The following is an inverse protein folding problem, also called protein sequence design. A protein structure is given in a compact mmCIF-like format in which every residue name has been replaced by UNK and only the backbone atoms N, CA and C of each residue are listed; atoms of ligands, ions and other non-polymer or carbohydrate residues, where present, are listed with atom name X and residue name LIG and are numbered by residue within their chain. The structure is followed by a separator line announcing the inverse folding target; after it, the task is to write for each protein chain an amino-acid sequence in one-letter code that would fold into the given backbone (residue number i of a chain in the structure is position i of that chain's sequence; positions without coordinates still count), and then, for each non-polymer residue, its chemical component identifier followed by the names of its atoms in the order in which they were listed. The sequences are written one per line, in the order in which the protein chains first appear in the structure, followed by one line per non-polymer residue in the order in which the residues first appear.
data_IF_549400248439
#
_entry.id   IF_549400248439
#
_cell.length_a   1.000
_cell.length_b   1.000
_cell.length_c   1.000
_cell.angle_alpha   90.00
_cell.angle_beta   90.00
_cell.angle_gamma   90.00
#
_symmetry.space_group_name_H-M   'P 1'
#
loop_
_entity.id
_entity.type
_entity.pdbx_description
1 polymer ?
#
# COMPACT_ATOMS: atom_id res chain seq x y z
N UNK A 1 31.06 11.00 -16.90
CA UNK A 1 31.77 9.66 -16.61
C UNK A 1 30.48 9.09 -17.42
N UNK A 2 30.76 8.34 -18.34
CA UNK A 2 30.02 7.03 -19.50
C UNK A 2 29.23 6.09 -18.33
N UNK A 3 27.83 6.01 -18.03
CA UNK A 3 27.73 4.68 -17.29
C UNK A 3 27.93 3.48 -17.80
N UNK A 4 28.78 2.47 -16.92
CA UNK A 4 29.31 0.52 -17.60
C UNK A 4 28.51 -0.02 -17.78
N UNK A 5 26.83 0.26 -17.41
CA UNK A 5 25.97 -0.26 -17.31
C UNK A 5 25.39 -0.93 -18.65
N UNK A 6 25.58 -2.53 -18.70
CA UNK A 6 24.82 -3.26 -19.52
C UNK A 6 23.19 -2.46 -19.77
N UNK A 7 23.40 -2.55 -20.88
CA UNK A 7 21.50 -2.06 -21.23
C UNK A 7 20.72 -3.63 -20.61
N UNK A 8 19.78 -3.26 -19.56
CA UNK A 8 19.25 -4.65 -19.12
C UNK A 8 18.02 -5.31 -19.85
N UNK A 9 17.90 -5.92 -19.96
CA UNK A 9 16.73 -6.84 -21.03
C UNK A 9 16.02 -7.06 -20.67
N UNK A 10 14.90 -6.75 -20.48
CA UNK A 10 13.76 -7.19 -19.87
C UNK A 10 13.10 -8.60 -19.98
N UNK A 11 13.22 -9.50 -19.22
CA UNK A 11 12.84 -10.64 -19.22
C UNK A 11 11.35 -11.08 -20.10
N UNK A 12 10.42 -10.14 -19.68
CA UNK A 12 8.74 -10.54 -20.16
C UNK A 12 8.24 -9.02 -19.86
N UNK A 13 7.19 -8.88 -20.50
CA UNK A 13 5.78 -8.09 -20.47
C UNK A 13 5.67 -7.30 -19.52
N UNK A 14 5.75 -7.66 -18.19
CA UNK A 14 5.74 -6.84 -16.86
C UNK A 14 6.94 -6.65 -16.54
N UNK A 15 7.95 -6.86 -16.57
CA UNK A 15 9.39 -6.18 -16.00
C UNK A 15 9.66 -4.72 -17.02
N UNK A 16 9.18 -4.99 -18.42
CA UNK A 16 8.64 -4.23 -19.37
C UNK A 16 8.19 -2.97 -18.90
N UNK A 17 6.99 -3.79 -18.40
CA UNK A 17 6.05 -2.22 -18.20
C UNK A 17 6.88 -1.51 -16.92
N UNK A 18 7.33 -2.58 -15.87
CA UNK A 18 7.65 -1.79 -14.73
C UNK A 18 9.51 -0.73 -15.13
N UNK A 19 10.05 -0.88 -16.03
CA UNK A 19 11.28 -0.31 -16.91
C UNK A 19 10.44 1.41 -17.09
N UNK A 20 9.18 1.11 -18.28
CA UNK A 20 8.88 2.50 -18.85
C UNK A 20 8.33 2.64 -17.74
N UNK A 21 7.76 2.72 -16.81
CA UNK A 21 7.35 3.17 -15.44
C UNK A 21 8.00 3.55 -14.31
N UNK A 22 9.46 2.79 -14.28
CA UNK A 22 9.99 3.27 -13.01
C UNK A 22 11.62 3.56 -13.39
N UNK A 23 11.92 2.68 -14.65
CA UNK A 23 13.35 3.02 -15.10
C UNK A 23 13.93 1.82 -14.04
N UNK A 24 15.50 1.93 -14.39
CA UNK A 24 16.10 1.19 -13.62
C UNK A 24 16.95 1.70 -12.43
N UNK A 25 16.54 2.53 -12.41
CA UNK A 25 17.46 2.94 -10.64
C UNK A 25 17.70 2.16 -9.98
N UNK A 26 18.72 2.39 -9.22
CA UNK A 26 19.14 1.06 -7.37
C UNK A 26 18.19 0.78 -6.60
N UNK A 27 17.22 1.70 -6.86
CA UNK A 27 16.09 1.75 -5.92
C UNK A 27 14.90 0.87 -6.27
N UNK A 28 14.62 0.52 -7.48
CA UNK A 28 14.25 -0.06 -8.45
C UNK A 28 14.62 -1.45 -8.46
N UNK A 29 15.65 -2.01 -8.46
CA UNK A 29 16.40 -3.34 -8.61
C UNK A 29 15.55 -4.44 -7.94
N UNK A 30 14.98 -4.65 -7.13
CA UNK A 30 14.05 -5.75 -6.96
C UNK A 30 12.90 -5.99 -7.92
N UNK A 31 12.00 -5.31 -8.55
CA UNK A 31 11.49 -5.36 -9.41
C UNK A 31 11.87 -6.30 -10.75
N UNK A 32 13.39 -6.58 -10.86
CA UNK A 32 14.02 -7.14 -12.17
C UNK A 32 15.04 -8.33 -11.42
N UNK A 33 14.49 -9.33 -11.53
CA UNK A 33 14.53 -10.85 -10.52
C UNK A 33 15.56 -11.14 -11.94
N UNK A 34 16.72 -11.87 -11.44
CA UNK A 34 17.69 -12.56 -12.14
C UNK A 34 17.23 -14.09 -12.11
N UNK A 35 17.56 -14.88 -13.78
CA UNK A 35 17.35 -15.74 -13.57
C UNK A 35 18.55 -16.73 -12.68
N UNK A 36 19.43 -16.62 -11.90
CA UNK A 36 20.53 -16.77 -10.87
C UNK A 36 19.61 -16.67 -9.44
N UNK A 37 18.78 -15.44 -9.34
CA UNK A 37 17.82 -15.46 -8.31
C UNK A 37 16.22 -16.55 -8.21
N UNK A 38 16.05 -16.61 -9.38
CA UNK A 38 15.16 -17.60 -9.54
C UNK A 38 15.42 -19.11 -9.23
N UNK A 39 16.72 -19.09 -9.72
CA UNK A 39 17.73 -20.77 -9.50
C UNK A 39 17.79 -20.91 -7.75
N UNK A 40 18.13 -20.11 -7.13
CA UNK A 40 18.62 -19.73 -5.95
C UNK A 40 16.76 -20.51 -4.99
N UNK A 41 16.09 -19.18 -5.52
CA UNK A 41 14.64 -19.84 -4.84
C UNK A 41 14.13 -21.16 -5.19
N UNK A 42 14.08 -21.75 -6.83
CA UNK A 42 14.08 -23.17 -6.89
C UNK A 42 14.49 -24.41 -6.12
N UNK A 43 16.24 -23.99 -5.94
CA UNK A 43 16.84 -24.87 -5.28
C UNK A 43 16.39 -24.88 -3.75
N UNK A 44 16.02 -23.40 -3.10
CA UNK A 44 15.41 -23.57 -1.91
C UNK A 44 13.85 -24.58 -1.51
N UNK A 45 13.31 -24.40 -2.77
CA UNK A 45 12.35 -25.48 -2.90
C UNK A 45 11.83 -26.42 -3.52
N UNK A 46 13.16 -27.50 -3.38
CA UNK A 46 14.00 -28.62 -3.42
C UNK A 46 13.76 -29.11 -4.88
N UNK A 47 13.23 -28.01 -6.05
CA UNK A 47 13.02 -28.50 -7.59
C UNK A 47 14.49 -28.70 -8.14
N UNK A 48 14.43 -29.38 -8.69
CA UNK A 48 15.19 -30.22 -9.66
C UNK A 48 16.13 -28.95 -11.11
N UNK A 49 17.56 -29.10 -11.01
CA UNK A 49 18.11 -27.67 -11.72
C UNK A 49 17.44 -28.58 -13.23
N UNK A 50 17.58 -29.74 -13.77
CA UNK A 50 16.61 -29.76 -14.76
C UNK A 50 15.17 -29.54 -15.05
N UNK A 51 14.58 -28.63 -14.40
CA UNK A 51 13.47 -27.95 -14.18
C UNK A 51 13.44 -27.03 -14.29
N UNK A 52 14.00 -26.06 -13.93
CA UNK A 52 14.28 -24.65 -13.81
C UNK A 52 14.11 -23.98 -14.53
N UNK A 53 14.60 -24.62 -16.28
CA UNK A 53 14.18 -23.86 -17.13
C UNK A 53 12.70 -23.58 -17.38
N UNK A 54 11.83 -24.68 -16.83
CA UNK A 54 10.40 -24.57 -17.29
C UNK A 54 9.87 -23.72 -15.84
N UNK A 55 10.10 -23.50 -14.82
CA UNK A 55 9.69 -23.04 -13.47
C UNK A 55 9.96 -21.53 -13.81
N UNK A 56 11.13 -20.95 -14.82
CA UNK A 56 10.94 -19.89 -14.91
C UNK A 56 10.20 -19.31 -16.04
N UNK A 57 9.78 -20.09 -17.02
CA UNK A 57 8.69 -19.98 -17.82
C UNK A 57 7.19 -19.25 -17.41
N UNK A 58 7.04 -20.78 -16.26
CA UNK A 58 5.81 -20.66 -15.21
C UNK A 58 5.83 -19.15 -14.52
N UNK A 59 6.78 -18.67 -14.28
CA UNK A 59 6.95 -17.78 -13.64
C UNK A 59 6.74 -16.17 -14.61
N UNK A 60 7.10 -16.42 -15.63
CA UNK A 60 7.30 -15.16 -16.28
C UNK A 60 6.26 -15.16 -16.77
N UNK A 61 5.12 -16.44 -17.41
CA UNK A 61 3.79 -16.76 -17.57
C UNK A 61 3.09 -16.06 -16.61
N UNK A 62 3.25 -16.26 -15.40
CA UNK A 62 2.44 -16.11 -14.13
C UNK A 62 2.39 -14.18 -14.19
N UNK A 63 3.46 -13.54 -14.10
CA UNK A 63 3.74 -12.37 -13.81
C UNK A 63 3.20 -11.77 -15.29
N UNK A 64 3.07 -12.03 -16.61
CA UNK A 64 2.31 -11.24 -18.09
C UNK A 64 0.97 -11.58 -17.60
N UNK A 65 0.02 -13.09 -17.18
CA UNK A 65 -1.05 -13.27 -16.70
C UNK A 65 -1.59 -12.01 -15.87
N UNK A 66 -0.91 -11.92 -14.56
CA UNK A 66 -0.92 -10.64 -13.84
C UNK A 66 -1.79 -9.70 -14.04
N UNK A 67 -0.46 -9.17 -15.02
CA UNK A 67 -0.69 -7.64 -15.61
C UNK A 67 -1.78 -7.84 -16.82
N UNK A 68 -2.04 -8.97 -17.70
CA UNK A 68 -3.21 -8.82 -18.59
C UNK A 68 -4.68 -8.42 -17.51
N UNK A 69 -4.54 -9.53 -16.76
CA UNK A 69 -6.02 -9.58 -15.69
C UNK A 69 -5.92 -8.06 -15.17
N UNK A 70 -5.29 -6.92 -15.20
CA UNK A 70 -4.81 -6.02 -14.54
C UNK A 70 -5.03 -4.74 -15.84
N UNK A 71 -6.07 -5.75 -17.15
CA UNK A 71 -5.54 -4.34 -17.77
C UNK A 71 -4.30 -3.94 -18.73
N UNK A 72 -3.73 -4.61 -18.62
CA UNK A 72 -2.28 -3.79 -18.74
C UNK A 72 -1.64 -2.87 -17.80
N UNK A 73 -2.09 -2.59 -16.75
CA UNK A 73 -1.23 -2.60 -15.49
C UNK A 73 -1.15 -3.33 -14.93
N UNK A 74 0.13 -2.86 -13.94
CA UNK A 74 0.57 -3.18 -12.44
C UNK A 74 -0.21 -2.72 -11.34
N UNK A 75 -1.33 -3.36 -10.66
CA UNK A 75 -1.81 -3.26 -9.04
C UNK A 75 -0.65 -2.81 -8.59
N UNK A 76 -0.24 -1.55 -8.22
CA UNK A 76 0.45 -0.65 -7.17
C UNK A 76 -0.34 -0.82 -6.21
N UNK A 77 -0.73 -1.69 -4.85
CA UNK A 77 -1.28 -1.30 -3.95
C UNK A 77 -0.85 -0.25 -3.11
N UNK A 78 -1.60 0.84 -2.53
CA UNK A 78 -1.04 1.73 -1.78
C UNK A 78 -0.23 3.08 -2.39
N UNK A 79 -0.81 3.05 -3.44
CA UNK A 79 -0.03 4.16 -4.61
C UNK A 79 -0.82 5.32 -3.90
N UNK A 80 -0.23 6.58 -3.89
CA UNK A 80 -0.22 7.77 -2.99
C UNK A 80 -1.18 8.22 -4.00
N UNK A 81 -2.29 9.57 -3.78
CA UNK A 81 -3.09 9.97 -4.72
C UNK A 81 -2.04 11.22 -5.15
N UNK A 82 -2.09 11.54 -6.48
CA UNK A 82 -0.72 12.99 -6.77
C UNK A 82 -1.50 13.79 -6.54
N UNK A 83 -0.60 15.33 -6.31
CA UNK A 83 -1.65 16.14 -6.18
C UNK A 83 -2.44 17.07 -7.24
N UNK A 84 -1.60 16.42 -8.36
CA UNK A 84 -2.54 16.97 -9.71
C UNK A 84 -3.62 16.20 -10.47
N UNK A 85 -4.17 14.59 -9.32
CA UNK A 85 -4.68 13.86 -9.84
C UNK A 85 -6.67 14.43 -9.36
N UNK A 86 -7.08 14.06 -10.01
CA UNK A 86 -8.63 14.81 -10.08
C UNK A 86 -9.23 13.84 -8.57
N UNK A 87 -9.00 14.34 -7.96
CA UNK A 87 -10.15 14.26 -6.57
C UNK A 87 -11.23 13.07 -6.47
N UNK A 88 -11.86 13.50 -7.31
CA UNK A 88 -13.20 12.33 -7.62
C UNK A 88 -12.66 10.87 -8.11
N UNK A 89 -11.71 10.80 -8.82
CA UNK A 89 -11.19 9.25 -9.14
C UNK A 89 -10.94 8.61 -7.56
N UNK A 90 -9.65 9.25 -6.96
CA UNK A 90 -9.06 8.26 -5.80
C UNK A 90 -10.15 8.09 -4.42
N UNK A 91 -10.90 9.32 -4.55
CA UNK A 91 -12.26 9.06 -3.39
C UNK A 91 -11.28 9.49 -2.35
N UNK A 92 -10.47 10.71 -2.10
CA UNK A 92 -9.85 10.77 -1.06
C UNK A 92 -10.84 11.48 -0.14
N UNK A 93 -10.56 11.13 1.30
CA UNK A 93 -11.38 11.41 2.23
C UNK A 93 -9.88 12.18 3.40
N UNK A 94 -10.55 13.33 4.03
CA UNK A 94 -9.39 14.05 4.81
C UNK A 94 -10.27 14.38 6.37
N UNK A 95 -9.24 14.20 6.97
CA UNK A 95 -9.38 14.67 8.60
C UNK A 95 -8.55 15.70 8.94
N UNK A 96 -8.68 16.77 9.29
CA UNK A 96 -7.97 17.69 9.83
C UNK A 96 -7.34 17.26 11.45
N UNK A 97 -6.55 17.35 11.15
CA UNK A 97 -5.80 17.40 12.76
C UNK A 97 -5.59 18.34 13.60
N UNK A 98 -6.40 18.53 14.51
CA UNK A 98 -6.55 19.61 16.00
C UNK A 98 -5.32 19.88 15.92
N UNK A 99 -4.84 21.79 15.98
CA UNK A 99 -3.82 22.40 16.30
C UNK A 99 -2.68 22.77 15.31
N UNK A 100 -3.10 21.95 14.19
CA UNK A 100 -2.14 21.86 13.25
C UNK A 100 -3.47 22.96 11.94
N UNK A 101 -2.96 23.95 11.21
CA UNK A 101 -3.79 24.53 10.62
C UNK A 101 -3.27 23.82 9.21
N UNK A 102 -2.61 23.39 8.65
CA UNK A 102 -1.91 22.69 7.48
C UNK A 102 -2.18 21.42 7.45
N UNK A 103 -1.51 20.23 8.55
CA UNK A 103 -1.68 18.93 8.49
C UNK A 103 -2.77 18.18 8.57
N UNK A 104 -3.32 17.28 7.51
CA UNK A 104 -4.24 16.35 7.42
C UNK A 104 -3.94 15.21 7.71
N UNK A 105 -4.96 14.18 7.85
CA UNK A 105 -4.99 12.90 7.70
C UNK A 105 -5.57 12.74 6.31
N UNK A 106 -4.78 12.28 5.23
CA UNK A 106 -5.67 11.76 3.68
C UNK A 106 -5.95 10.58 3.90
N UNK A 107 -7.22 9.99 3.54
CA UNK A 107 -7.14 8.27 3.91
C UNK A 107 -7.80 8.11 1.75
N UNK A 108 -7.38 7.11 1.18
CA UNK A 108 -7.87 6.56 0.03
C UNK A 108 -7.71 5.21 -0.16
N UNK A 109 -8.44 4.74 -1.47
CA UNK A 109 -8.57 3.62 -1.87
C UNK A 109 -6.97 3.00 -1.77
N UNK A 110 -6.58 3.24 -2.30
CA UNK A 110 -5.28 2.33 -2.64
C UNK A 110 -5.21 0.88 -3.61
N UNK A 111 -6.21 0.61 -3.90
CA UNK A 111 -6.31 -0.42 -4.42
C UNK A 111 -7.08 -1.85 -3.47
N UNK A 112 -7.27 -1.13 -2.00
CA UNK A 112 -7.96 -2.16 -1.06
C UNK A 112 -9.03 -1.95 -1.01
N UNK A 113 -9.82 -1.70 -2.06
CA UNK A 113 -11.80 -1.78 -2.12
C UNK A 113 -12.11 -3.68 -1.69
N UNK A 114 -11.31 -4.18 -2.22
CA UNK A 114 -12.01 -5.74 -1.74
C UNK A 114 -11.26 -6.26 -0.24
N UNK A 115 -10.72 -5.60 0.12
CA UNK A 115 -9.93 -5.59 1.31
C UNK A 115 -10.86 -4.88 2.66
N UNK A 116 -11.68 -4.32 2.03
CA UNK A 116 -12.08 -3.51 3.48
C UNK A 116 -11.07 -2.60 4.01
N UNK A 117 -10.36 -2.20 3.46
CA UNK A 117 -9.53 -1.02 3.83
C UNK A 117 -9.38 0.36 3.08
N UNK A 118 -8.77 1.07 3.82
CA UNK A 118 -7.71 2.30 3.66
C UNK A 118 -6.89 2.54 3.71
N UNK A 119 -5.80 3.24 2.34
CA UNK A 119 -4.62 3.73 3.07
C UNK A 119 -4.82 5.11 3.53
N UNK A 120 -3.58 5.11 4.55
CA UNK A 120 -3.84 6.52 5.18
C UNK A 120 -2.30 7.07 5.22
N UNK A 121 -2.07 8.46 5.51
CA UNK A 121 -0.67 9.35 5.74
C UNK A 121 -1.05 10.74 5.98
N UNK A 122 -0.26 11.26 6.56
CA UNK A 122 -0.15 12.54 6.88
C UNK A 122 0.44 13.74 6.01
N UNK A 123 -0.40 14.65 5.90
CA UNK A 123 -0.35 15.00 4.41
C UNK A 123 -0.26 17.23 4.84
N UNK A 124 0.61 17.74 4.76
CA UNK A 124 0.90 19.24 4.85
C UNK A 124 0.03 19.92 3.29
N UNK A 125 -1.00 20.10 3.70
CA UNK A 125 -1.61 21.06 2.69
C UNK A 125 -1.00 22.04 2.25
N UNK A 126 -0.70 22.75 2.87
CA UNK A 126 0.33 24.23 2.31
C UNK A 126 1.43 24.03 1.50
N UNK A 127 2.14 22.58 1.85
CA UNK A 127 3.51 22.40 0.84
C UNK A 127 3.27 21.39 -0.04
N UNK A 128 2.19 20.72 0.05
CA UNK A 128 1.36 19.85 -0.93
C UNK A 128 2.30 18.12 -0.89
N UNK A 129 2.68 18.47 0.40
CA UNK A 129 3.82 16.87 0.61
C UNK A 129 3.29 16.00 1.89
N UNK A 130 3.42 14.44 1.64
CA UNK A 130 3.10 13.89 2.22
C UNK A 130 4.48 13.78 3.55
N UNK A 131 4.38 13.61 4.68
CA UNK A 131 5.62 14.07 5.84
C UNK A 131 5.15 12.54 6.60
N UNK A 132 6.62 12.14 6.84
CA UNK A 132 6.08 10.96 7.45
C UNK A 132 6.24 10.88 9.13
N UNK A 133 5.18 10.24 9.37
CA UNK A 133 4.82 10.32 11.32
C UNK A 133 6.20 10.51 12.40
N UNK A 134 7.16 9.69 12.03
CA UNK A 134 8.55 9.86 12.73
C UNK A 134 8.83 10.97 12.92
N UNK A 135 8.73 11.74 11.69
CA UNK A 135 9.32 13.03 11.80
C UNK A 135 8.47 14.02 12.69
N UNK A 136 7.17 14.15 12.84
CA UNK A 136 6.44 14.55 13.57
C UNK A 136 6.07 14.18 15.30
N UNK A 137 6.66 12.88 15.00
CA UNK A 137 6.65 11.99 16.80
C UNK A 137 5.32 11.49 17.08
N UNK A 138 4.38 11.33 15.64
CA UNK A 138 3.29 10.73 15.61
C UNK A 138 3.20 9.24 15.43
N UNK A 139 2.28 8.88 16.01
CA UNK A 139 1.30 7.52 15.86
C UNK A 139 0.46 7.59 15.96
N UNK A 140 -0.81 6.43 15.18
CA UNK A 140 -1.99 5.78 15.17
C UNK A 140 -2.22 4.62 15.89
N UNK A 141 -3.22 4.67 16.68
CA UNK A 141 -3.76 3.15 17.30
C UNK A 141 -5.10 3.04 16.75
N UNK A 142 -5.52 1.71 16.79
CA UNK A 142 -6.75 1.43 16.31
C UNK A 142 -7.22 1.09 17.87
N UNK A 143 -8.69 1.27 17.38
CA UNK A 143 -9.58 0.57 18.84
C UNK A 143 -10.12 -0.70 18.79
N UNK A 144 -9.98 -1.70 19.49
CA UNK A 144 -10.76 -2.53 19.46
C UNK A 144 -12.21 -1.76 19.77
N UNK A 145 -12.86 -2.43 18.77
CA UNK A 145 -14.61 -2.49 18.80
C UNK A 145 -15.33 -3.83 18.94
N UNK A 146 -15.88 -4.49 19.70
CA UNK A 146 -16.84 -5.40 19.54
C UNK A 146 -17.79 -6.15 19.04
N UNK A 147 -17.77 -6.95 18.05
CA UNK A 147 -18.51 -7.01 17.16
C UNK A 147 -17.91 -6.42 15.91
N UNK A 148 -16.99 -6.14 15.29
CA UNK A 148 -15.93 -5.47 14.04
C UNK A 148 -14.78 -6.38 14.31
N UNK A 149 -13.86 -6.20 12.81
CA UNK A 149 -12.93 -7.10 12.71
C UNK A 149 -11.27 -6.31 13.78
N UNK A 150 -11.53 -4.64 14.02
CA UNK A 150 -10.95 -3.76 15.09
C UNK A 150 -10.35 -5.07 16.08
N UNK A 151 -11.02 -5.48 16.78
CA UNK A 151 -10.85 -6.31 18.06
C UNK A 151 -9.62 -6.82 17.72
N UNK A 152 -9.65 -7.53 16.54
CA UNK A 152 -8.20 -8.49 15.97
C UNK A 152 -7.41 -7.35 15.67
N UNK A 153 -7.30 -6.26 15.08
CA UNK A 153 -6.35 -5.50 14.87
C UNK A 153 -6.36 -4.08 15.74
N UNK A 154 -6.50 -4.20 17.10
CA UNK A 154 -6.61 -3.40 18.01
C UNK A 154 -4.49 -3.02 18.59
N UNK A 155 -4.22 -1.50 18.71
CA UNK A 155 -3.58 -0.84 19.33
C UNK A 155 -2.54 -0.21 18.42
N UNK A 156 -1.22 -0.43 18.31
CA UNK A 156 -0.24 0.05 17.56
C UNK A 156 -0.63 0.55 15.85
N UNK A 157 -0.70 0.95 15.16
CA UNK A 157 -0.79 0.66 13.81
C UNK A 157 0.22 1.06 13.47
N UNK A 158 1.36 -0.13 12.70
CA UNK A 158 2.49 0.19 12.45
C UNK A 158 2.28 0.14 10.58
N UNK A 159 3.53 0.93 10.18
CA UNK A 159 3.57 1.35 8.85
C UNK A 159 3.58 0.10 7.92
N UNK A 160 3.45 0.26 6.33
CA UNK A 160 3.35 -1.24 5.67
C UNK A 160 4.92 -1.20 5.59
N UNK A 161 5.93 -0.29 5.46
CA UNK A 161 6.99 0.32 5.60
C UNK A 161 7.81 -0.75 6.82
N UNK A 162 7.52 -0.11 7.96
CA UNK A 162 7.55 -0.64 9.09
C UNK A 162 7.38 -1.98 9.29
N UNK A 163 6.63 -2.73 8.41
CA UNK A 163 5.99 -4.53 8.55
C UNK A 163 6.76 -4.90 7.24
N UNK A 164 7.19 -4.05 6.60
CA UNK A 164 8.15 -4.27 5.60
C UNK A 164 9.85 -4.61 5.99
N UNK A 165 10.02 -4.56 7.36
CA UNK A 165 11.37 -4.41 7.96
C UNK A 165 12.05 -3.23 8.15
N UNK A 166 11.61 -1.71 7.70
CA UNK A 166 12.71 -0.44 7.27
C UNK A 166 12.31 0.11 8.80
N UNK A 167 13.08 0.81 9.28
CA UNK A 167 13.35 1.74 10.48
C UNK A 167 13.16 3.22 9.67
N UNK A 168 12.58 3.90 10.35
CA UNK A 168 11.96 5.27 10.10
C UNK A 168 12.83 5.77 9.16
N UNK A 169 14.22 5.62 9.54
CA UNK A 169 15.43 6.94 8.93
C UNK A 169 15.45 6.16 7.15
N UNK A 170 15.58 4.85 7.15
CA UNK A 170 15.16 4.47 5.90
C UNK A 170 13.93 4.72 5.46
N UNK A 171 12.72 4.91 5.48
CA UNK A 171 11.83 5.17 4.74
C UNK A 171 11.98 6.11 4.02
N UNK A 172 11.41 6.65 2.69
CA UNK A 172 11.70 8.02 1.98
C UNK A 172 11.06 8.73 2.69
N UNK A 173 11.20 10.58 2.78
CA UNK A 173 10.41 11.25 3.07
C UNK A 173 8.99 11.17 2.33
N UNK A 174 8.35 10.86 2.91
CA UNK A 174 7.03 11.44 2.63
C UNK A 174 6.38 10.39 1.84
N UNK A 175 6.74 8.56 2.01
CA UNK A 175 6.54 7.29 1.43
C UNK A 175 5.89 6.67 2.42
N UNK A 176 5.93 7.29 3.51
CA UNK A 176 5.43 6.02 4.99
C UNK A 176 3.74 6.06 4.64
N UNK A 177 3.44 4.85 4.64
CA UNK A 177 2.06 4.04 4.29
C UNK A 177 1.21 3.59 5.77
N UNK A 178 0.22 3.83 5.89
CA UNK A 178 -0.56 3.13 7.09
C UNK A 178 -1.50 2.65 6.04
N UNK A 179 -2.58 1.37 6.51
CA UNK A 179 -3.91 0.87 6.28
C UNK A 179 -4.70 0.85 7.66
N UNK A 180 -5.74 0.89 7.51
CA UNK A 180 -6.88 0.81 8.14
C UNK A 180 -8.34 0.40 7.90
N UNK A 181 -8.99 -0.56 8.73
CA UNK A 181 -10.07 -1.27 8.42
C UNK A 181 -11.22 -0.16 7.87
N UNK A 182 -12.24 -0.57 6.91
CA UNK A 182 -13.61 0.49 6.60
C UNK A 182 -14.02 0.92 8.41
N UNK A 183 -14.57 1.89 8.35
CA UNK A 183 -15.38 2.28 9.98
C UNK A 183 -14.96 1.80 11.26
N UNK A 184 -13.60 1.61 10.79
CA UNK A 184 -12.48 1.67 12.35
C UNK A 184 -12.42 2.71 12.89
N UNK A 185 -12.33 2.87 14.34
CA UNK A 185 -11.91 3.91 15.15
C UNK A 185 -10.37 4.54 15.81
N UNK A 186 -9.46 5.32 15.03
CA UNK A 186 -7.85 5.91 14.96
C UNK A 186 -7.57 6.74 16.04
N UNK A 187 -7.08 6.58 16.75
CA UNK A 187 -6.36 7.85 17.83
C UNK A 187 -5.03 8.35 16.76
N UNK A 188 -5.38 9.02 16.58
CA UNK A 188 -3.90 9.77 16.44
C UNK A 188 -3.42 10.35 17.97
N UNK A 189 -1.80 9.93 17.97
CA UNK A 189 -1.51 10.46 19.41
C UNK A 189 -0.19 11.45 18.63
N UNK A 190 -0.51 12.83 18.98
CA UNK A 190 0.69 13.76 18.93
C UNK A 190 1.48 14.00 19.98
N UNK A 191 2.79 14.62 19.65
CA UNK A 191 3.72 14.69 21.22
C UNK A 191 2.89 15.78 21.90
N UNK A 192 2.65 15.82 23.39
CA UNK A 192 2.11 16.24 24.44
C UNK A 192 1.12 17.13 24.36
N UNK A 193 -0.05 16.49 23.47
CA UNK A 193 -1.30 16.70 23.19
C UNK A 193 -2.45 15.82 23.50
N UNK A 194 -3.49 15.71 23.63
CA UNK A 194 -4.31 14.62 23.82
C UNK A 194 -4.62 13.58 22.93
N UNK A 195 -5.25 12.58 22.84
CA UNK A 195 -5.79 12.10 21.53
C UNK A 195 -6.61 12.39 21.07
N UNK A 196 -6.53 12.03 19.95
CA UNK A 196 -7.61 12.90 18.97
C UNK A 196 -8.23 11.58 18.14
N UNK A 197 -9.28 11.41 18.20
CA UNK A 197 -9.92 10.10 17.97
C UNK A 197 -10.68 10.57 16.23
N UNK A 198 -10.70 9.65 15.49
CA UNK A 198 -11.64 9.93 13.77
C UNK A 198 -11.85 8.57 13.56
N UNK A 199 -12.54 8.42 12.65
CA UNK A 199 -13.34 7.11 12.09
C UNK A 199 -12.96 7.31 10.75
N UNK A 200 -11.97 5.90 10.22
CA UNK A 200 -12.42 5.54 8.81
C UNK A 200 -13.82 5.31 7.92
N UNK A 201 -13.52 6.00 6.98
CA UNK A 201 -14.89 6.24 6.37
C UNK A 201 -15.29 4.74 5.84
N UNK A 202 -16.32 4.27 5.75
CA UNK A 202 -17.00 2.71 5.46
C UNK A 202 -17.93 3.14 4.30
N UNK A 203 -17.36 2.05 3.17
CA UNK A 203 -18.12 2.04 1.47
C UNK A 203 -19.74 1.05 2.24
N UNK A 204 -20.61 1.96 1.42
CA UNK A 204 -22.01 1.22 1.43
C UNK A 204 -22.21 0.03 0.70
N UNK A 205 -21.82 -1.28 0.80
CA UNK A 205 -21.75 -1.83 -0.31
C UNK A 205 -21.92 -3.37 0.38
N UNK A 206 -23.21 -3.96 -0.28
CA UNK A 206 -23.66 -5.03 -0.26
C UNK A 206 -22.49 -6.52 -0.32
N UNK A 207 -22.72 -7.31 0.16
CA UNK A 207 -21.25 -8.87 -0.16
C UNK A 207 -22.03 -8.72 -1.78
N UNK A 208 -20.78 -9.45 -2.33
CA UNK A 208 -20.78 -9.73 -3.80
C UNK A 208 -22.14 -11.13 -4.10
N UNK A 209 -22.83 -10.43 -5.06
CA UNK A 209 -24.03 -11.72 -5.13
C UNK A 209 -25.45 -10.79 -4.33
N UNK A 210 -25.17 -10.33 -3.15
CA UNK A 210 -26.16 -10.10 -2.02
C UNK A 210 -26.96 -8.78 -3.17
N UNK A 211 -28.30 -8.74 -3.31
CA UNK A 211 -29.01 -7.93 -4.42
C UNK A 211 -29.50 -7.22 -3.13
N UNK A 212 -30.49 -7.84 -2.18
CA UNK A 212 -31.20 -7.84 -1.28
C UNK A 212 -30.95 -7.98 0.13
N UNK A 213 -30.48 -7.65 1.36
CA UNK A 213 -30.42 -7.79 2.79
C UNK A 213 -31.65 -7.30 3.58
N UNK A 214 -31.94 -8.31 4.44
CA UNK A 214 -33.02 -7.84 5.36
C UNK A 214 -32.31 -7.62 7.08
N UNK A 215 -32.67 -6.23 7.25
CA UNK A 215 -31.72 -6.34 8.70
C UNK A 215 -32.85 -6.93 9.51
N UNK A 216 -32.42 -7.57 10.66
CA UNK A 216 -33.38 -7.85 12.05
C UNK A 216 -33.95 -6.62 12.50
N UNK A 217 -35.05 -6.85 12.99
CA UNK A 217 -35.73 -5.33 13.69
C UNK A 217 -35.88 -5.58 15.08
N UNK A 218 -35.08 -4.63 15.69
CA UNK A 218 -35.20 -4.75 17.24
C UNK A 218 -36.80 -4.65 18.12
N UNK A 219 -37.02 -5.51 18.55
CA UNK A 219 -38.49 -5.15 19.40
C UNK A 219 -37.68 -4.40 20.82
#
# INVERSE_FOLDING_TARGET
MMSTRKPRVMRNRYEQHMYDTFGDGPEYEQFYVSDEHLNGLFRDLGIPESEFAKYRRDYDARMEKQLDMNGGKIDCQGRKPRPDEDPTIEHVHVVHIPGNDSLVIRLWDGGLEDDGEFCLDIYDMSTKISINSSELGFSFNVAPKPGTLSVLCGGRLRSWEDNAGYTPERILPGEERFSALEGAYLALRQPNSDLFWFKVPMRNRPPAGVTRAVSPIPL
#
